data_IF_746578327469
#
_entry.id   IF_746578327469
#
_cell.length_a   1.000
_cell.length_b   1.000
_cell.length_c   1.000
_cell.angle_alpha   90.00
_cell.angle_beta   90.00
_cell.angle_gamma   90.00
#
_symmetry.space_group_name_H-M   'P 1'
#
loop_
_entity.id
_entity.type
_entity.pdbx_description
1 polymer ?
#
# COMPACT_ATOMS: atom_id res chain seq x y z
N UNK A 1 -45.84 -0.28 -0.40
CA UNK A 1 -44.36 0.71 -0.59
C UNK A 1 -43.82 -0.33 0.50
N UNK A 2 -42.38 -0.58 0.06
CA UNK A 2 -41.46 -1.69 0.52
C UNK A 2 -40.14 -0.51 1.65
N UNK A 3 -40.48 -0.40 2.65
CA UNK A 3 -39.25 -0.02 3.71
C UNK A 3 -38.62 -0.82 3.81
N UNK A 4 -37.17 -0.21 3.46
CA UNK A 4 -36.21 -1.19 3.72
C UNK A 4 -35.68 -2.04 4.22
N UNK A 5 -35.98 -2.05 6.14
CA UNK A 5 -36.43 -2.46 7.22
C UNK A 5 -37.11 -1.45 8.03
N UNK A 6 -38.26 -2.34 8.91
CA UNK A 6 -38.83 -1.78 9.96
C UNK A 6 -38.16 -1.20 11.01
N UNK A 7 -37.44 -2.44 11.56
CA UNK A 7 -36.78 -2.39 12.89
C UNK A 7 -34.85 -3.43 13.05
N UNK A 8 -34.33 -3.24 13.51
CA UNK A 8 -33.30 -3.59 14.09
C UNK A 8 -33.33 -4.64 15.29
N UNK A 9 -32.96 -5.70 15.33
CA UNK A 9 -32.72 -6.67 16.14
C UNK A 9 -30.88 -7.17 17.25
N UNK A 10 -30.23 -6.07 16.07
CA UNK A 10 -29.20 -6.36 16.57
C UNK A 10 -28.05 -5.60 15.58
N UNK A 11 -27.23 -4.88 16.76
CA UNK A 11 -26.27 -3.38 15.94
C UNK A 11 -25.19 -3.41 16.79
N UNK A 12 -24.47 -3.85 16.32
CA UNK A 12 -22.71 -3.59 16.84
C UNK A 12 -21.71 -3.45 16.03
N UNK A 13 -20.20 -2.57 16.44
CA UNK A 13 -19.02 -2.46 15.75
C UNK A 13 -18.13 -3.71 16.26
N UNK A 14 -17.20 -3.53 15.35
CA UNK A 14 -16.15 -4.85 15.66
C UNK A 14 -15.23 -4.10 14.40
N UNK A 15 -13.89 -4.40 14.56
CA UNK A 15 -12.72 -4.18 13.80
C UNK A 15 -12.73 -5.79 13.11
N UNK A 16 -11.90 -5.75 12.18
CA UNK A 16 -11.52 -6.94 11.29
C UNK A 16 -11.11 -8.35 12.37
N UNK A 17 -10.28 -8.18 12.70
CA UNK A 17 -9.75 -9.16 13.80
C UNK A 17 -10.61 -9.47 14.56
N UNK A 18 -12.33 -8.58 14.58
CA UNK A 18 -12.99 -9.25 15.72
C UNK A 18 -12.92 -7.85 17.33
N UNK A 19 -11.77 -7.75 17.53
CA UNK A 19 -11.67 -6.64 18.39
C UNK A 19 -12.10 -5.24 18.42
N UNK A 20 -12.46 -4.73 19.56
CA UNK A 20 -12.82 -3.16 19.85
C UNK A 20 -11.73 -1.93 19.94
N UNK A 21 -10.70 -2.30 19.69
CA UNK A 21 -9.94 -1.24 19.82
C UNK A 21 -8.80 -1.93 19.07
N UNK A 22 -7.89 -0.77 17.89
CA UNK A 22 -7.09 -0.52 17.56
C UNK A 22 -6.02 0.60 17.54
N UNK A 23 -4.99 -0.07 16.45
CA UNK A 23 -4.50 1.62 16.28
C UNK A 23 -4.54 1.44 14.60
N UNK A 24 -4.00 3.06 14.44
CA UNK A 24 -4.19 3.14 13.24
C UNK A 24 -2.97 4.61 12.70
N UNK A 25 -2.30 4.32 11.91
CA UNK A 25 -1.41 5.58 11.35
C UNK A 25 -2.06 6.79 10.75
N UNK A 26 -1.36 7.68 11.87
CA UNK A 26 -1.93 9.32 11.21
C UNK A 26 -1.56 10.38 10.01
N UNK A 27 -1.01 9.30 9.08
CA UNK A 27 -0.70 9.69 8.02
C UNK A 27 -1.72 9.77 6.63
N UNK A 28 -2.86 9.99 6.81
CA UNK A 28 -3.99 10.49 6.32
C UNK A 28 -4.05 9.62 5.34
N UNK A 29 -3.69 8.19 5.00
CA UNK A 29 -3.21 7.32 4.33
C UNK A 29 -3.87 5.78 4.56
N UNK A 30 -3.70 5.74 5.63
CA UNK A 30 -3.96 4.25 6.32
C UNK A 30 -5.18 4.39 6.53
N UNK A 31 -6.23 3.31 6.23
CA UNK A 31 -7.45 3.03 6.44
C UNK A 31 -7.51 1.88 7.31
N UNK A 32 -8.50 1.86 8.46
CA UNK A 32 -9.07 0.56 8.99
C UNK A 32 -9.87 0.35 8.96
N UNK A 33 -10.14 -0.76 8.62
CA UNK A 33 -12.06 -1.30 8.46
C UNK A 33 -12.92 -1.47 10.23
N UNK A 34 -14.08 -0.90 9.80
CA UNK A 34 -15.13 -0.74 10.71
C UNK A 34 -15.84 -1.83 10.24
N UNK A 35 -16.33 -3.12 11.28
CA UNK A 35 -17.19 -3.45 10.28
C UNK A 35 -18.48 -3.66 11.47
N UNK A 36 -19.56 -2.98 10.69
CA UNK A 36 -20.90 -2.40 11.56
C UNK A 36 -21.81 -4.37 11.02
N UNK A 37 -22.06 -4.86 12.31
CA UNK A 37 -22.78 -6.19 12.26
C UNK A 37 -24.27 -5.77 12.46
N UNK A 38 -24.74 -6.43 11.85
CA UNK A 38 -26.68 -5.97 12.44
C UNK A 38 -27.51 -7.19 11.46
N UNK A 39 -28.94 -7.10 12.54
CA UNK A 39 -30.12 -7.56 12.10
C UNK A 39 -31.30 -6.86 11.89
N UNK A 40 -31.95 -6.73 10.58
CA UNK A 40 -32.93 -6.16 10.36
C UNK A 40 -34.03 -6.74 9.65
N UNK A 41 -35.10 -6.62 10.53
CA UNK A 41 -36.45 -6.82 10.51
C UNK A 41 -37.45 -6.37 9.73
N UNK A 42 -38.33 -6.72 9.10
CA UNK A 42 -39.74 -5.96 8.18
C UNK A 42 -40.88 -5.95 9.20
N UNK A 43 -41.88 -5.39 9.04
CA UNK A 43 -42.75 -5.07 10.57
C UNK A 43 -43.81 -5.88 10.32
N UNK A 44 -43.55 -7.43 10.10
CA UNK A 44 -43.97 -8.85 10.79
C UNK A 44 -43.16 -9.55 11.60
N UNK A 45 -41.88 -8.88 11.84
CA UNK A 45 -40.66 -9.46 12.26
C UNK A 45 -39.89 -10.64 11.85
N UNK A 46 -40.07 -10.65 10.24
CA UNK A 46 -39.09 -11.43 9.19
C UNK A 46 -38.19 -10.71 9.08
N UNK A 47 -36.87 -11.54 9.01
CA UNK A 47 -35.24 -10.76 8.94
C UNK A 47 -35.05 -10.49 7.41
N UNK A 48 -34.86 -9.30 7.19
CA UNK A 48 -34.19 -8.62 5.48
C UNK A 48 -33.30 -8.67 5.69
N UNK A 49 -32.61 -8.88 4.42
CA UNK A 49 -31.44 -8.96 4.22
C UNK A 49 -31.53 -7.55 3.41
N UNK A 50 -30.49 -6.62 3.72
CA UNK A 50 -30.33 -5.52 2.39
C UNK A 50 -29.30 -5.47 1.52
N UNK A 51 -29.27 -4.44 0.67
CA UNK A 51 -28.43 -4.69 -0.37
C UNK A 51 -27.38 -3.60 -0.24
N UNK A 52 -26.13 -3.46 -0.90
CA UNK A 52 -24.97 -2.81 -0.72
C UNK A 52 -25.78 -1.18 -0.54
N UNK A 53 -26.70 -0.80 -1.88
CA UNK A 53 -27.10 0.48 -1.98
C UNK A 53 -27.82 1.01 -0.73
N UNK A 54 -28.47 0.19 -0.37
CA UNK A 54 -29.50 0.27 1.08
C UNK A 54 -28.42 0.57 1.87
N UNK A 55 -27.83 -0.15 2.36
CA UNK A 55 -27.05 0.29 3.94
C UNK A 55 -25.91 1.41 3.61
N UNK A 56 -25.75 1.62 2.51
CA UNK A 56 -24.81 2.62 1.94
C UNK A 56 -25.47 4.30 2.50
N UNK A 57 -26.83 3.77 2.01
CA UNK A 57 -27.58 5.47 2.09
C UNK A 57 -27.86 5.86 3.19
N UNK A 58 -27.89 4.96 3.78
CA UNK A 58 -28.30 4.60 5.68
C UNK A 58 -27.82 4.33 6.68
N UNK A 59 -26.70 4.04 6.60
CA UNK A 59 -25.58 3.52 7.55
C UNK A 59 -24.59 4.44 7.23
N UNK A 60 -24.36 5.38 8.46
CA UNK A 60 -23.39 5.83 8.68
C UNK A 60 -22.33 5.86 10.07
N UNK A 61 -21.07 6.53 10.18
CA UNK A 61 -19.96 6.16 11.34
C UNK A 61 -20.43 8.07 11.75
N UNK A 62 -20.56 7.69 13.56
CA UNK A 62 -20.52 8.50 14.01
C UNK A 62 -19.17 8.89 15.29
N UNK A 63 -19.36 9.92 16.12
CA UNK A 63 -18.89 10.00 17.12
C UNK A 63 -19.48 9.11 18.32
N UNK A 64 -18.85 8.19 19.11
CA UNK A 64 -20.08 7.36 20.48
C UNK A 64 -20.47 8.54 21.13
N UNK A 65 -19.92 9.54 21.81
CA UNK A 65 -20.13 10.24 22.61
C UNK A 65 -21.21 11.52 22.30
N UNK A 66 -20.89 11.95 21.55
CA UNK A 66 -21.90 12.79 20.97
C UNK A 66 -22.87 12.53 19.93
N UNK A 67 -22.87 11.59 18.79
CA UNK A 67 -23.41 10.74 17.68
C UNK A 67 -23.31 12.16 17.02
N UNK A 68 -22.69 13.09 16.74
CA UNK A 68 -21.90 13.71 15.39
C UNK A 68 -21.34 13.09 14.14
N UNK A 69 -21.03 13.04 13.15
CA UNK A 69 -20.23 12.39 12.32
C UNK A 69 -19.03 12.03 12.73
N UNK A 70 -18.02 11.73 12.10
CA UNK A 70 -16.90 11.02 12.88
C UNK A 70 -15.77 12.62 11.52
N UNK A 71 -16.58 12.75 10.94
CA UNK A 71 -15.40 13.70 9.89
C UNK A 71 -14.79 15.17 10.25
N UNK A 72 -14.68 15.08 12.05
CA UNK A 72 -14.36 16.27 12.70
C UNK A 72 -12.98 15.77 13.33
N UNK A 73 -11.95 16.82 13.50
CA UNK A 73 -11.26 16.87 13.96
C UNK A 73 -10.11 16.02 13.96
N UNK A 74 -10.24 15.95 12.13
CA UNK A 74 -8.81 15.39 11.28
C UNK A 74 -9.00 13.93 11.33
N UNK A 75 -10.49 13.09 11.31
CA UNK A 75 -10.99 11.90 11.52
C UNK A 75 -11.92 11.87 10.25
N UNK A 76 -11.91 10.95 9.13
CA UNK A 76 -12.35 11.05 7.91
C UNK A 76 -13.15 9.19 7.85
N UNK A 77 -14.41 9.07 6.92
CA UNK A 77 -15.30 8.29 6.79
C UNK A 77 -14.37 7.84 5.16
N UNK A 78 -13.57 6.79 4.88
CA UNK A 78 -13.22 6.58 3.29
C UNK A 78 -13.14 7.56 3.19
N UNK A 79 -11.30 8.08 2.72
CA UNK A 79 -10.84 8.62 1.67
C UNK A 79 -10.48 8.53 0.21
N UNK A 80 -10.61 7.07 0.30
CA UNK A 80 -9.97 6.50 -1.51
C UNK A 80 -10.35 5.30 -1.50
N UNK A 81 -10.29 4.47 -2.70
CA UNK A 81 -10.08 3.02 -2.95
C UNK A 81 -9.66 1.95 -1.82
N UNK A 82 -8.86 2.06 -0.87
CA UNK A 82 -8.79 1.21 -0.07
C UNK A 82 -7.38 0.92 -0.14
N UNK A 83 -6.31 2.35 -0.81
CA UNK A 83 -4.91 1.58 -1.28
C UNK A 83 -3.88 1.46 0.29
N UNK A 84 -4.71 1.64 1.74
CA UNK A 84 -3.56 1.22 2.67
C UNK A 84 -4.86 0.60 3.87
N UNK A 85 -5.11 -0.27 3.25
CA UNK A 85 -6.18 -0.84 4.43
C UNK A 85 -5.06 -1.95 5.30
N UNK A 86 -5.57 -1.86 6.40
CA UNK A 86 -4.78 -2.52 7.80
C UNK A 86 -6.62 -3.02 8.84
N UNK A 87 -5.83 -4.19 9.58
CA UNK A 87 -7.00 -4.32 10.59
C UNK A 87 -7.23 -4.04 11.87
N UNK A 88 -6.70 -2.91 11.88
CA UNK A 88 -6.19 -2.04 13.25
C UNK A 88 -4.88 -2.17 14.35
N UNK A 89 -4.53 -3.65 13.52
CA UNK A 89 -3.44 -4.55 14.52
C UNK A 89 -1.89 -3.33 13.70
N UNK A 90 -1.35 -2.25 13.70
CA UNK A 90 -0.38 -2.30 13.16
C UNK A 90 1.36 -2.48 13.81
N UNK A 91 2.06 -2.73 13.16
CA UNK A 91 3.84 -3.44 13.68
C UNK A 91 4.15 -2.19 14.73
N UNK A 92 4.96 -3.16 15.64
CA UNK A 92 4.83 -2.14 17.03
C UNK A 92 3.93 -1.90 17.62
N UNK A 93 2.77 -2.47 17.63
CA UNK A 93 1.53 -1.96 18.64
C UNK A 93 1.90 -2.76 19.38
N UNK A 94 1.37 -2.36 21.03
CA UNK A 94 1.43 -3.02 22.26
C UNK A 94 0.07 -4.30 21.95
N UNK A 95 -0.73 -4.04 20.97
CA UNK A 95 -2.01 -4.99 20.68
C UNK A 95 -1.17 -6.12 19.47
N UNK A 96 -0.27 -6.04 19.16
CA UNK A 96 0.62 -6.44 17.71
C UNK A 96 1.26 -8.19 18.94
N UNK A 97 1.39 -7.35 19.91
CA UNK A 97 2.28 -7.84 20.50
C UNK A 97 1.28 -9.17 21.86
N UNK A 98 0.39 -8.61 22.02
CA UNK A 98 -0.87 -9.77 22.71
C UNK A 98 -1.58 -10.40 21.55
N UNK A 99 -1.38 -10.14 20.15
CA UNK A 99 -2.10 -11.08 19.42
C UNK A 99 -1.25 -11.82 18.78
N UNK A 100 -1.15 -12.70 19.67
CA UNK A 100 -0.66 -14.46 19.05
C UNK A 100 -1.96 -14.91 18.53
N UNK A 101 -1.96 -15.01 17.13
CA UNK A 101 -3.27 -15.21 16.38
C UNK A 101 -3.41 -16.93 16.64
N UNK A 102 -4.42 -17.60 17.39
CA UNK A 102 -4.57 -18.71 16.95
C UNK A 102 -4.71 -19.20 15.18
N UNK A 103 -3.62 -19.74 14.77
CA UNK A 103 -3.78 -20.20 13.56
C UNK A 103 -5.19 -20.35 12.51
N UNK A 104 -4.97 -19.93 11.39
CA UNK A 104 -6.20 -19.75 10.59
C UNK A 104 -6.86 -21.08 10.42
N UNK A 105 -8.12 -21.58 11.31
CA UNK A 105 -8.21 -23.23 11.44
C UNK A 105 -9.22 -22.46 9.96
N UNK A 106 -8.82 -23.30 8.67
CA UNK A 106 -9.33 -23.47 7.89
C UNK A 106 -10.99 -23.10 7.50
N UNK A 107 -10.81 -21.63 6.27
CA UNK A 107 -12.37 -20.74 5.85
C UNK A 107 -12.75 -22.01 5.05
N UNK A 108 -13.25 -22.91 5.32
CA UNK A 108 -14.72 -23.63 4.45
C UNK A 108 -15.66 -22.72 4.14
N UNK A 109 -15.47 -22.34 3.01
CA UNK A 109 -16.71 -21.35 2.64
C UNK A 109 -18.00 -22.54 2.79
N UNK A 110 -18.65 -22.61 3.42
CA UNK A 110 -19.83 -22.77 4.27
C UNK A 110 -20.86 -21.88 3.31
N UNK A 111 -21.31 -22.76 2.17
CA UNK A 111 -22.51 -22.15 1.73
C UNK A 111 -23.43 -22.98 2.64
N UNK A 112 -24.09 -22.38 3.82
CA UNK A 112 -24.90 -22.72 4.30
C UNK A 112 -26.00 -22.17 3.35
N UNK A 113 -27.12 -23.22 3.25
CA UNK A 113 -28.35 -23.06 2.69
C UNK A 113 -28.97 -22.42 4.04
N UNK A 114 -29.66 -21.11 4.25
CA UNK A 114 -29.99 -20.73 5.66
C UNK A 114 -31.02 -21.93 6.13
N UNK A 115 -30.43 -22.45 7.40
CA UNK A 115 -31.13 -23.33 8.50
C UNK A 115 -32.25 -22.27 8.65
N UNK A 116 -33.26 -23.19 8.46
CA UNK A 116 -34.89 -22.20 8.94
C UNK A 116 -34.76 -22.12 10.55
N UNK A 117 -35.06 -21.17 11.11
CA UNK A 117 -34.67 -20.87 12.65
C UNK A 117 -33.62 -19.88 13.33
N UNK A 118 -32.30 -19.97 12.41
CA UNK A 118 -31.54 -18.86 12.37
C UNK A 118 -31.41 -17.51 12.12
N UNK A 119 -31.39 -16.61 13.05
CA UNK A 119 -30.75 -15.28 12.59
C UNK A 119 -29.44 -15.34 12.32
N UNK A 120 -29.51 -14.60 10.63
CA UNK A 120 -27.48 -14.28 10.15
C UNK A 120 -28.05 -12.93 10.58
N UNK A 121 -26.64 -12.26 11.33
CA UNK A 121 -26.32 -10.98 11.23
C UNK A 121 -25.65 -10.63 9.61
N UNK A 122 -25.72 -9.68 9.22
CA UNK A 122 -25.06 -8.89 7.76
C UNK A 122 -24.07 -8.27 8.04
N UNK A 123 -23.02 -7.88 7.44
CA UNK A 123 -21.88 -7.45 7.86
C UNK A 123 -21.85 -6.31 6.90
N UNK A 124 -21.05 -5.10 7.27
CA UNK A 124 -20.82 -4.09 6.20
C UNK A 124 -19.60 -3.20 6.90
N UNK A 125 -18.45 -3.11 5.72
CA UNK A 125 -16.87 -2.76 6.55
C UNK A 125 -17.17 -1.37 5.78
N UNK A 126 -16.88 -0.40 6.75
CA UNK A 126 -16.44 0.85 6.52
C UNK A 126 -14.94 1.88 6.73
N UNK A 127 -14.29 2.52 6.51
CA UNK A 127 -13.27 2.29 6.09
C UNK A 127 -12.98 4.22 6.99
N UNK A 128 -12.11 4.05 7.75
CA UNK A 128 -12.06 5.03 8.77
C UNK A 128 -10.07 5.26 8.60
N UNK A 129 -10.06 6.69 7.78
CA UNK A 129 -8.79 7.19 8.37
C UNK A 129 -8.43 8.47 8.61
N UNK A 130 -7.31 8.61 9.39
CA UNK A 130 -7.21 10.10 10.28
C UNK A 130 -6.00 10.74 9.86
N UNK A 131 -5.84 11.58 9.85
CA UNK A 131 -5.11 12.99 8.85
C UNK A 131 -3.76 12.95 9.83
N UNK A 132 -2.50 14.05 9.25
CA UNK A 132 -1.43 13.87 10.05
C UNK A 132 -1.70 14.58 11.25
N UNK A 133 -1.44 14.93 12.23
CA UNK A 133 -0.65 15.18 13.35
C UNK A 133 -2.14 15.09 14.50
N UNK A 134 -2.56 14.16 13.86
CA UNK A 134 -4.05 13.68 15.51
C UNK A 134 -3.14 12.59 16.14
N UNK A 135 -3.84 13.06 17.39
CA UNK A 135 -3.02 12.47 18.39
C UNK A 135 -3.89 11.54 19.46
N UNK A 136 -4.98 12.29 19.45
CA UNK A 136 -6.03 11.83 19.59
C UNK A 136 -7.07 10.73 19.71
N UNK A 137 -6.93 9.23 20.78
CA UNK A 137 -7.98 8.32 20.31
C UNK A 137 -9.35 8.56 20.20
N UNK A 138 -10.08 8.00 18.97
CA UNK A 138 -11.53 8.22 18.66
C UNK A 138 -12.47 6.93 19.22
N UNK A 139 -13.69 7.12 19.75
CA UNK A 139 -14.11 5.88 19.80
C UNK A 139 -15.42 6.23 18.81
N UNK A 140 -15.69 5.67 17.94
CA UNK A 140 -16.25 5.36 16.87
C UNK A 140 -17.73 4.47 17.14
N UNK A 141 -18.77 5.06 16.78
CA UNK A 141 -20.27 4.38 16.73
C UNK A 141 -21.01 4.23 15.34
N UNK A 142 -21.76 4.05 15.17
CA UNK A 142 -22.77 3.72 13.88
C UNK A 142 -23.78 4.23 14.15
N UNK A 143 -24.89 4.94 13.05
CA UNK A 143 -25.84 5.42 12.94
C UNK A 143 -26.54 4.41 12.36
N UNK A 144 -27.72 4.29 11.70
CA UNK A 144 -28.37 3.59 10.83
C UNK A 144 -30.15 4.01 11.25
N UNK A 145 -30.63 4.28 9.97
CA UNK A 145 -31.86 5.01 9.81
C UNK A 145 -32.43 4.34 8.91
N UNK A 146 -33.84 3.96 9.03
CA UNK A 146 -34.74 3.46 8.20
C UNK A 146 -35.81 4.41 7.33
N UNK A 147 -36.30 4.36 6.38
CA UNK A 147 -37.00 5.11 5.27
C UNK A 147 -38.24 5.82 6.00
N UNK A 148 -38.45 5.27 7.31
CA UNK A 148 -39.64 6.25 8.39
C UNK A 148 -39.13 7.24 8.86
N UNK A 149 -37.56 7.19 9.02
CA UNK A 149 -36.86 7.85 9.51
C UNK A 149 -36.63 7.90 11.16
N UNK A 150 -36.73 6.29 11.47
CA UNK A 150 -36.53 5.90 12.97
C UNK A 150 -35.03 5.56 12.55
N UNK A 151 -33.94 6.21 13.58
CA UNK A 151 -32.96 6.17 14.19
C UNK A 151 -32.08 4.97 15.18
N UNK A 152 -31.64 3.90 14.34
CA UNK A 152 -30.72 2.94 15.77
C UNK A 152 -29.57 3.53 15.32
N UNK A 153 -28.71 3.69 16.89
CA UNK A 153 -27.70 3.94 17.19
C UNK A 153 -26.33 3.16 18.02
N UNK A 154 -25.26 3.25 17.92
CA UNK A 154 -24.19 2.75 18.54
C UNK A 154 -23.62 3.30 19.61
N UNK A 155 -24.29 4.35 19.87
CA UNK A 155 -23.85 5.23 21.06
C UNK A 155 -23.70 5.31 22.41
N UNK A 156 -22.69 6.41 23.23
CA UNK A 156 -22.85 5.51 24.63
C UNK A 156 -24.10 5.77 25.68
N UNK A 157 -25.32 5.88 25.16
CA UNK A 157 -26.95 6.03 25.08
C UNK A 157 -27.83 5.17 24.77
N UNK A 158 -27.27 4.24 23.56
CA UNK A 158 -28.34 3.95 22.91
C UNK A 158 -28.87 2.23 23.44
N UNK A 159 -29.61 1.57 22.71
CA UNK A 159 -29.79 0.26 23.22
C UNK A 159 -29.24 -0.98 22.81
N UNK A 160 -27.99 -0.15 21.40
CA UNK A 160 -27.41 -0.96 21.54
C UNK A 160 -25.74 -0.28 21.23
N UNK A 161 -25.41 0.15 22.26
CA UNK A 161 -24.47 0.47 22.90
C UNK A 161 -23.09 -0.22 22.23
N UNK A 162 -22.31 0.02 21.30
CA UNK A 162 -21.27 -0.61 20.60
C UNK A 162 -20.48 0.36 20.10
N UNK A 163 -18.92 0.32 19.93
CA UNK A 163 -18.18 1.13 19.35
C UNK A 163 -16.84 0.38 19.00
N UNK A 164 -16.19 0.85 18.80
CA UNK A 164 -14.66 0.69 18.36
C UNK A 164 -13.67 1.79 18.87
N UNK A 165 -12.63 1.59 19.33
CA UNK A 165 -12.01 3.06 20.09
C UNK A 165 -10.46 2.67 18.69
N UNK A 166 -9.94 3.57 18.49
CA UNK A 166 -9.12 3.45 17.11
C UNK A 166 -7.33 4.92 17.95
N UNK A 167 -6.53 4.67 18.48
CA UNK A 167 -5.39 4.89 18.97
C UNK A 167 -5.11 5.54 17.47
N UNK A 168 -4.36 6.84 17.47
CA UNK A 168 -3.90 7.03 15.94
C UNK A 168 -2.23 7.25 16.57
N UNK A 169 -1.13 6.96 15.54
CA UNK A 169 0.00 6.55 16.01
C UNK A 169 0.71 7.31 14.97
N UNK A 170 1.97 8.00 14.80
CA UNK A 170 2.42 9.11 14.33
C UNK A 170 3.19 8.13 13.14
N UNK A 171 3.08 8.71 11.74
CA UNK A 171 3.12 8.57 10.82
C UNK A 171 4.93 8.38 10.57
N UNK A 172 4.96 6.72 9.94
CA UNK A 172 6.68 6.82 10.20
C UNK A 172 7.20 6.92 8.92
N UNK A 173 8.41 7.95 8.93
CA UNK A 173 9.28 8.18 7.96
C UNK A 173 10.71 7.51 8.25
N UNK A 174 10.57 7.08 6.51
CA UNK A 174 11.59 5.56 6.45
C UNK A 174 12.91 6.52 5.52
N UNK A 175 13.91 5.82 6.66
CA UNK A 175 15.40 6.35 5.51
C UNK A 175 16.29 5.59 5.02
N UNK A 176 17.42 5.70 4.58
CA UNK A 176 18.06 4.46 4.03
C UNK A 176 18.53 3.23 5.37
N UNK A 177 18.39 3.90 6.54
CA UNK A 177 18.96 2.47 7.59
C UNK A 177 18.24 1.83 7.73
N UNK A 178 16.55 2.50 7.36
CA UNK A 178 15.38 1.11 7.66
C UNK A 178 15.54 0.64 6.18
N UNK A 179 16.53 0.23 5.05
CA UNK A 179 16.38 -0.29 3.89
C UNK A 179 17.46 -1.41 3.88
N UNK A 180 17.71 -2.74 3.40
CA UNK A 180 18.45 -3.50 3.25
C UNK A 180 18.60 -3.38 1.16
N UNK A 181 19.71 -3.34 1.17
CA UNK A 181 20.51 -3.94 0.03
C UNK A 181 20.65 -5.71 -0.22
N UNK A 182 19.76 -6.47 -1.45
CA UNK A 182 20.08 -7.68 -1.21
C UNK A 182 20.42 -7.91 -2.98
N UNK A 183 21.69 -7.74 -3.42
CA UNK A 183 22.45 -8.19 -4.23
C UNK A 183 22.00 -9.64 -4.78
N UNK A 184 21.57 -10.07 -6.02
CA UNK A 184 20.95 -11.34 -6.63
C UNK A 184 22.32 -11.49 -8.04
N UNK A 185 22.18 -12.20 -7.78
CA UNK A 185 23.28 -12.91 -8.68
C UNK A 185 22.49 -13.28 -10.17
N UNK A 186 21.58 -12.80 -10.18
CA UNK A 186 20.67 -13.05 -11.25
C UNK A 186 21.67 -11.93 -12.85
N UNK A 187 22.40 -12.21 -13.30
CA UNK A 187 23.25 -11.78 -14.16
C UNK A 187 22.83 -12.44 -16.02
N UNK A 188 22.76 -11.59 -16.71
CA UNK A 188 22.30 -11.93 -18.30
C UNK A 188 23.53 -11.07 -18.69
N UNK A 189 24.07 -11.93 -19.55
CA UNK A 189 25.85 -11.34 -20.35
C UNK A 189 24.86 -11.28 -21.78
N UNK A 190 25.42 -10.04 -22.32
CA UNK A 190 25.05 -10.29 -24.44
C UNK A 190 26.33 -9.83 -24.70
N UNK A 191 26.80 -10.47 -25.97
CA UNK A 191 27.69 -9.73 -26.60
C UNK A 191 27.55 -9.78 -28.14
N UNK A 192 28.51 -9.14 -28.64
CA UNK A 192 28.08 -8.83 -30.02
C UNK A 192 29.64 -7.85 -30.55
N UNK A 193 29.43 -7.77 -32.31
CA UNK A 193 29.97 -6.80 -32.82
C UNK A 193 29.09 -5.43 -33.80
N UNK A 194 30.29 -4.74 -33.11
CA UNK A 194 29.51 -3.40 -34.04
C UNK A 194 29.53 -3.76 -35.60
N UNK A 195 28.40 -3.35 -36.40
CA UNK A 195 28.17 -3.19 -37.91
C UNK A 195 28.83 -2.67 -38.56
N UNK A 196 29.59 -1.23 -37.79
CA UNK A 196 30.45 -0.06 -37.99
C UNK A 196 31.90 0.01 -37.40
N UNK A 197 32.19 -0.47 -36.72
CA UNK A 197 33.65 -0.31 -35.76
C UNK A 197 34.05 -2.32 -35.18
N UNK A 198 35.32 -1.88 -35.57
CA UNK A 198 35.98 -3.24 -35.22
C UNK A 198 35.94 -3.58 -33.43
N UNK A 199 35.44 -2.94 -32.98
CA UNK A 199 35.42 -3.18 -31.38
C UNK A 199 34.20 -3.78 -31.22
N UNK A 200 34.46 -5.17 -30.43
CA UNK A 200 33.57 -5.75 -29.46
C UNK A 200 32.62 -5.12 -28.38
N UNK A 201 31.37 -5.32 -28.68
CA UNK A 201 30.56 -5.06 -27.41
C UNK A 201 30.08 -5.55 -25.97
N UNK A 202 29.94 -5.45 -25.10
CA UNK A 202 29.60 -6.29 -24.23
C UNK A 202 28.41 -5.53 -23.44
N UNK A 203 27.50 -5.98 -23.15
CA UNK A 203 26.82 -5.69 -21.84
C UNK A 203 26.00 -6.78 -21.12
N UNK A 204 26.05 -5.92 -19.90
CA UNK A 204 25.60 -7.05 -18.33
C UNK A 204 24.74 -6.36 -17.66
N UNK A 205 23.75 -7.27 -17.73
CA UNK A 205 22.53 -6.77 -16.39
C UNK A 205 22.74 -7.47 -15.33
N UNK A 206 22.82 -6.65 -13.96
CA UNK A 206 22.33 -6.77 -12.67
C UNK A 206 21.04 -6.50 -11.90
N UNK A 207 20.34 -6.84 -11.19
CA UNK A 207 19.47 -6.74 -10.46
C UNK A 207 19.82 -6.52 -8.61
N UNK A 208 19.06 -5.54 -8.45
CA UNK A 208 19.20 -5.34 -7.40
C UNK A 208 17.70 -4.72 -6.74
N UNK A 209 18.08 -5.78 -5.38
CA UNK A 209 16.83 -5.49 -4.20
C UNK A 209 16.80 -4.69 -3.28
N UNK A 210 16.08 -3.47 -2.99
CA UNK A 210 16.09 -3.00 -1.56
C UNK A 210 14.61 -3.73 -1.17
N UNK A 211 14.63 -3.80 0.73
CA UNK A 211 13.19 -3.58 1.06
C UNK A 211 13.60 -3.07 2.32
N UNK A 212 12.86 -3.17 3.30
CA UNK A 212 13.03 -3.00 4.58
C UNK A 212 13.60 -3.57 5.33
N UNK A 213 14.59 -3.49 5.81
CA UNK A 213 15.04 -4.19 7.18
C UNK A 213 14.32 -5.47 8.41
N UNK A 214 13.18 -4.35 8.54
CA UNK A 214 12.38 -5.35 9.42
C UNK A 214 11.29 -5.80 8.13
N UNK A 215 11.45 -7.40 8.37
CA UNK A 215 11.16 -8.26 7.44
C UNK A 215 9.34 -8.77 7.69
N UNK A 216 8.65 -8.05 8.72
CA UNK A 216 7.50 -7.59 8.71
C UNK A 216 7.13 -6.29 7.56
N UNK A 217 7.35 -5.80 7.23
CA UNK A 217 7.20 -4.32 6.23
C UNK A 217 7.57 -5.04 4.83
N UNK A 218 6.92 -4.23 4.02
CA UNK A 218 7.03 -4.52 2.48
C UNK A 218 6.86 -3.42 1.75
N UNK A 219 7.70 -2.99 0.57
CA UNK A 219 7.03 -2.28 -0.36
C UNK A 219 5.88 -2.31 -1.05
N UNK A 220 5.14 -1.62 -0.69
CA UNK A 220 3.44 -1.94 -1.44
C UNK A 220 3.04 -0.68 -2.45
N UNK A 221 4.01 0.00 -2.40
CA UNK A 221 3.74 1.27 -3.56
C UNK A 221 5.08 2.38 -4.07
N UNK A 222 5.36 2.77 -5.01
CA UNK A 222 6.45 3.70 -5.20
C UNK A 222 6.10 4.41 -5.97
N UNK A 223 6.10 5.99 -6.04
CA UNK A 223 5.98 6.84 -6.40
C UNK A 223 7.74 7.74 -7.30
N UNK A 224 7.68 8.17 -8.71
CA UNK A 224 8.62 8.74 -8.86
C UNK A 224 8.32 10.14 -8.75
N UNK A 225 8.95 11.01 -8.13
CA UNK A 225 8.89 12.26 -7.95
C UNK A 225 9.47 13.28 -9.11
N UNK A 226 9.61 12.98 -10.38
CA UNK A 226 9.51 13.77 -11.14
C UNK A 226 8.93 14.61 -12.21
N UNK A 227 8.65 15.82 -12.96
CA UNK A 227 7.63 16.15 -13.67
C UNK A 227 8.01 16.30 -15.14
N UNK A 228 8.37 14.65 -15.38
CA UNK A 228 8.30 14.39 -16.76
C UNK A 228 7.72 12.89 -17.25
N UNK A 229 6.66 13.46 -17.85
CA UNK A 229 6.09 12.39 -18.50
C UNK A 229 5.18 11.07 -17.58
N UNK A 230 4.24 11.07 -17.48
CA UNK A 230 3.85 9.86 -16.74
C UNK A 230 3.59 8.13 -17.69
N UNK A 231 4.59 8.36 -18.66
CA UNK A 231 4.05 7.06 -19.20
C UNK A 231 5.39 6.37 -19.46
N UNK A 232 6.57 6.87 -19.28
CA UNK A 232 7.75 6.19 -19.37
C UNK A 232 8.60 5.50 -17.77
N UNK A 233 9.16 4.34 -18.46
CA UNK A 233 10.03 3.97 -17.31
C UNK A 233 10.95 4.97 -16.74
N UNK A 234 11.63 5.01 -15.91
CA UNK A 234 12.59 6.23 -15.60
C UNK A 234 13.47 5.59 -15.62
N UNK A 235 14.76 5.75 -16.66
CA UNK A 235 15.94 5.96 -16.94
C UNK A 235 17.00 6.70 -16.70
N UNK A 236 17.67 6.33 -15.25
CA UNK A 236 18.62 6.84 -15.22
C UNK A 236 20.21 6.27 -15.70
N UNK A 237 20.55 7.66 -15.85
CA UNK A 237 21.94 7.07 -17.32
C UNK A 237 22.93 7.69 -16.47
N UNK A 238 24.18 7.25 -16.40
CA UNK A 238 25.65 7.87 -16.48
C UNK A 238 26.19 7.11 -17.20
N UNK A 239 27.11 7.92 -17.75
CA UNK A 239 28.27 7.56 -18.71
C UNK A 239 29.30 8.07 -17.89
N UNK A 240 30.64 7.27 -18.12
CA UNK A 240 31.70 8.00 -17.31
C UNK A 240 33.11 7.08 -18.12
N UNK A 241 34.60 7.73 -18.49
CA UNK A 241 35.45 7.01 -19.01
C UNK A 241 35.96 6.89 -17.58
N UNK A 242 36.43 5.48 -17.38
CA UNK A 242 37.77 5.06 -16.21
C UNK A 242 38.87 5.99 -16.32
N UNK A 243 39.38 6.18 -15.50
CA UNK A 243 40.72 6.81 -15.21
C UNK A 243 41.78 5.89 -15.89
N UNK A 244 41.58 4.49 -16.05
CA UNK A 244 42.36 3.12 -16.37
C UNK A 244 42.01 2.91 -17.97
N UNK A 245 41.18 3.54 -18.29
CA UNK A 245 41.07 3.12 -19.75
C UNK A 245 40.31 4.67 -20.39
N UNK A 246 41.21 5.26 -21.00
CA UNK A 246 40.86 6.28 -21.94
C UNK A 246 40.26 6.21 -23.03
N UNK A 247 40.21 4.66 -23.45
CA UNK A 247 39.75 4.72 -24.82
C UNK A 247 38.38 3.55 -24.58
N UNK A 248 37.74 3.22 -23.37
CA UNK A 248 36.45 2.57 -23.63
C UNK A 248 35.80 3.70 -22.62
N UNK A 249 34.51 4.24 -23.28
CA UNK A 249 33.57 5.07 -22.59
C UNK A 249 32.70 3.90 -22.05
N UNK A 250 31.95 3.66 -20.95
CA UNK A 250 31.24 3.02 -20.31
C UNK A 250 29.65 3.78 -20.36
N UNK A 251 28.72 2.91 -20.14
CA UNK A 251 27.10 3.39 -20.24
C UNK A 251 26.73 2.51 -19.24
N UNK A 252 26.48 3.19 -17.19
CA UNK A 252 25.22 2.37 -16.67
C UNK A 252 24.05 2.97 -17.29
N UNK A 253 22.85 2.28 -16.75
CA UNK A 253 21.29 2.51 -16.85
C UNK A 253 20.93 1.33 -15.87
N UNK A 254 20.24 2.76 -15.09
CA UNK A 254 19.71 1.99 -13.76
C UNK A 254 18.06 2.42 -14.36
N UNK A 255 17.28 1.28 -14.04
CA UNK A 255 16.12 1.57 -14.43
C UNK A 255 14.93 1.57 -13.24
N UNK A 256 14.56 2.33 -13.08
CA UNK A 256 13.39 2.16 -11.48
C UNK A 256 12.39 1.72 -11.87
N UNK A 257 12.05 0.77 -11.46
CA UNK A 257 10.62 -0.01 -12.09
C UNK A 257 9.48 0.46 -11.37
N UNK A 258 8.63 0.49 -11.84
CA UNK A 258 7.14 1.10 -12.17
C UNK A 258 6.11 -0.33 -11.51
N UNK A 259 6.30 -1.54 -11.26
CA UNK A 259 6.15 -2.19 -10.33
C UNK A 259 4.88 -2.99 -11.24
N UNK A 260 4.66 -2.39 -12.66
CA UNK A 260 3.99 -2.89 -13.70
C UNK A 260 4.61 -3.34 -14.84
N UNK A 261 4.45 -4.16 -15.56
CA UNK A 261 4.63 -4.76 -16.80
C UNK A 261 6.23 -6.00 -16.65
N UNK A 262 6.87 -6.44 -17.78
CA UNK A 262 7.74 -7.38 -17.78
C UNK A 262 8.42 -7.05 -18.17
N UNK A 263 8.99 -6.35 -18.95
CA UNK A 263 9.96 -5.80 -19.86
C UNK A 263 10.72 -4.12 -19.68
N UNK A 264 11.59 -4.19 -19.82
CA UNK A 264 12.22 -2.71 -19.69
C UNK A 264 12.86 -3.04 -21.20
N UNK A 265 13.03 -1.42 -21.51
CA UNK A 265 13.77 -1.15 -22.99
C UNK A 265 14.93 -0.48 -22.13
N UNK A 266 16.04 -0.64 -22.48
CA UNK A 266 16.91 -0.52 -22.48
C UNK A 266 18.53 0.51 -23.40
N UNK A 267 18.68 1.51 -23.35
CA UNK A 267 19.05 1.67 -24.82
C UNK A 267 21.21 1.00 -24.33
N UNK A 268 21.28 -0.17 -24.85
CA UNK A 268 22.91 -0.33 -25.16
C UNK A 268 23.64 -0.02 -26.24
N UNK A 269 24.84 -0.39 -26.40
CA UNK A 269 26.06 0.12 -27.96
C UNK A 269 25.02 -0.20 -29.18
N UNK A 270 24.73 -1.12 -29.38
CA UNK A 270 23.90 -2.35 -29.78
C UNK A 270 22.47 -1.74 -30.30
N UNK A 271 21.74 -0.49 -30.12
CA UNK A 271 20.57 0.22 -30.06
C UNK A 271 19.59 0.09 -28.89
N UNK A 272 18.43 -0.15 -29.13
CA UNK A 272 17.35 -0.27 -28.13
C UNK A 272 17.49 -1.59 -28.06
N UNK A 273 17.73 -2.13 -26.31
CA UNK A 273 17.22 -3.90 -25.87
C UNK A 273 16.10 -3.75 -25.37
N UNK A 274 15.11 -5.32 -25.30
CA UNK A 274 15.06 -5.19 -24.36
C UNK A 274 14.90 -6.19 -23.28
N UNK A 275 14.86 -6.39 -21.76
CA UNK A 275 15.48 -6.82 -21.02
C UNK A 275 14.00 -7.32 -20.16
N UNK A 276 14.04 -8.67 -19.23
CA UNK A 276 12.80 -9.40 -18.52
C UNK A 276 12.85 -8.32 -16.98
N UNK A 277 12.46 -7.86 -16.42
CA UNK A 277 12.04 -7.72 -15.24
C UNK A 277 11.91 -9.05 -14.10
N UNK A 278 12.67 -8.94 -13.26
CA UNK A 278 12.47 -9.73 -12.57
C UNK A 278 12.12 -9.11 -10.83
N UNK A 279 11.03 -8.72 -10.98
CA UNK A 279 10.43 -7.86 -9.68
C UNK A 279 9.99 -9.26 -8.62
N UNK A 280 10.60 -8.81 -7.55
CA UNK A 280 9.46 -9.27 -6.50
C UNK A 280 9.17 -8.62 -5.19
N UNK A 281 7.70 -9.37 -4.92
CA UNK A 281 6.17 -8.86 -4.59
C UNK A 281 6.92 -8.01 -3.09
N UNK A 282 7.10 -6.88 -2.92
CA UNK A 282 7.56 -6.25 -1.62
C UNK A 282 8.88 -5.80 -1.70
N UNK A 283 9.32 -5.81 -2.94
CA UNK A 283 10.64 -5.37 -2.79
C UNK A 283 10.94 -4.51 -4.36
N UNK A 284 11.48 -3.27 -4.29
CA UNK A 284 12.36 -2.20 -5.25
C UNK A 284 13.23 -2.93 -6.10
N UNK A 285 12.68 -3.02 -6.91
CA UNK A 285 14.11 -3.97 -8.22
C UNK A 285 14.64 -2.54 -8.98
N UNK A 286 15.74 -2.38 -8.71
CA UNK A 286 16.66 -1.46 -9.63
C UNK A 286 17.10 -2.45 -10.24
N UNK A 287 17.18 -2.23 -11.83
CA UNK A 287 17.66 -3.45 -12.80
C UNK A 287 18.65 -2.22 -13.51
N UNK A 288 20.29 -2.65 -13.49
CA UNK A 288 21.06 -1.88 -13.92
C UNK A 288 21.91 -2.87 -15.19
N UNK A 289 22.06 -1.69 -16.65
CA UNK A 289 22.60 -2.29 -17.19
C UNK A 289 23.75 -1.81 -17.58
N UNK A 290 24.58 -2.78 -17.83
CA UNK A 290 26.03 -2.05 -18.27
C UNK A 290 26.39 -2.23 -19.60
N UNK A 291 26.96 -1.05 -20.32
CA UNK A 291 27.25 -1.55 -21.59
C UNK A 291 29.13 -0.78 -21.63
N UNK A 292 29.81 -1.47 -22.47
CA UNK A 292 30.95 -1.02 -22.76
C UNK A 292 31.29 -0.47 -24.27
N UNK A 293 32.12 0.05 -25.04
CA UNK A 293 32.03 1.25 -25.87
C UNK A 293 31.19 1.60 -26.31
N UNK A 294 30.41 2.14 -26.06
CA UNK A 294 29.55 3.47 -26.05
C UNK A 294 30.47 4.54 -26.57
N UNK A 295 29.71 5.51 -27.69
CA UNK A 295 30.91 6.56 -28.47
C UNK A 295 31.02 7.64 -27.20
N UNK A 296 31.66 8.18 -27.70
CA UNK A 296 32.26 9.49 -26.55
C UNK A 296 31.06 10.35 -26.09
N UNK A 297 30.47 10.12 -24.50
CA UNK A 297 29.79 11.14 -24.99
C UNK A 297 30.35 12.26 -23.46
N UNK A 298 29.96 13.42 -22.81
CA UNK A 298 30.03 13.96 -22.27
C UNK A 298 29.61 13.58 -20.34
N UNK A 299 30.31 13.50 -19.61
CA UNK A 299 30.10 13.14 -18.29
C UNK A 299 29.18 13.44 -17.72
N UNK A 300 27.99 12.69 -17.73
CA UNK A 300 26.87 12.76 -17.17
C UNK A 300 25.94 12.37 -16.24
N UNK A 301 25.44 12.66 -15.03
CA UNK A 301 24.80 11.74 -14.12
C UNK A 301 23.40 12.10 -13.49
N UNK A 302 22.53 11.72 -13.78
CA UNK A 302 21.30 11.79 -13.68
C UNK A 302 20.96 11.43 -12.02
N UNK A 303 20.05 11.77 -11.51
CA UNK A 303 19.58 10.80 -10.12
C UNK A 303 17.83 11.23 -10.35
N UNK A 304 17.09 10.52 -9.80
CA UNK A 304 15.68 10.71 -9.38
C UNK A 304 15.36 10.61 -7.85
N UNK A 305 14.36 11.33 -7.38
CA UNK A 305 13.65 11.21 -6.30
C UNK A 305 12.50 10.05 -6.20
N UNK A 306 12.16 9.30 -5.55
CA UNK A 306 11.23 7.99 -5.00
C UNK A 306 10.88 8.53 -4.00
N UNK A 307 9.29 8.33 -3.90
CA UNK A 307 8.86 8.15 -2.71
C UNK A 307 8.27 6.33 -2.19
N UNK A 308 8.86 5.32 -1.61
CA UNK A 308 8.25 4.36 -1.04
C UNK A 308 7.67 4.28 0.03
N UNK A 309 6.78 3.80 -0.02
CA UNK A 309 5.08 3.36 0.80
C UNK A 309 5.58 2.30 1.09
N UNK A 310 5.19 1.86 2.39
CA UNK A 310 4.81 0.70 3.14
C UNK A 310 3.09 -0.18 2.87
N UNK A 311 2.64 -1.35 3.38
CA UNK A 311 1.71 -1.57 3.37
C UNK A 311 0.60 -0.80 4.65
N UNK A 312 0.98 0.30 4.80
CA UNK A 312 0.34 1.18 5.86
C UNK A 312 0.23 2.36 5.50
N UNK A 313 0.86 2.67 4.49
CA UNK A 313 1.08 3.98 3.58
C UNK A 313 1.66 4.93 4.42
N UNK A 314 2.78 4.77 5.28
CA UNK A 314 4.40 4.95 5.57
C UNK A 314 5.14 5.29 4.68
N UNK A 315 5.75 6.89 4.75
CA UNK A 315 6.64 6.62 3.52
C UNK A 315 7.82 7.34 3.68
N UNK A 316 8.96 6.70 3.07
CA UNK A 316 10.42 7.77 2.76
C UNK A 316 10.57 8.59 2.00
N UNK A 317 11.53 9.32 1.22
CA UNK A 317 11.67 9.82 -0.17
C UNK A 317 13.20 9.60 -0.09
N UNK A 318 13.59 8.96 -1.09
CA UNK A 318 14.86 7.80 -1.38
C UNK A 318 15.38 8.72 -2.80
N UNK A 319 16.62 9.37 -3.04
CA UNK A 319 17.37 9.80 -4.35
C UNK A 319 17.97 8.26 -4.97
N UNK A 320 17.64 8.26 -5.94
CA UNK A 320 18.41 6.63 -6.48
C UNK A 320 19.50 7.49 -7.80
N UNK A 321 20.78 7.69 -7.72
CA UNK A 321 21.55 7.76 -8.38
C UNK A 321 22.81 7.09 -8.96
N UNK A 322 23.83 6.98 -9.40
CA UNK A 322 24.79 6.46 -10.23
C UNK A 322 26.57 6.61 -9.56
N UNK A 323 26.74 5.76 -9.00
CA UNK A 323 28.34 6.20 -8.24
C UNK A 323 29.35 5.51 -9.58
N UNK A 324 30.49 6.38 -9.43
CA UNK A 324 31.99 6.13 -10.05
C UNK A 324 32.72 4.49 -9.85
N UNK A 325 32.40 3.89 -8.76
CA UNK A 325 33.27 3.14 -8.58
C UNK A 325 32.30 1.78 -9.12
N UNK A 326 31.93 1.21 -9.95
CA UNK A 326 31.23 0.14 -11.11
C UNK A 326 30.56 -0.72 -10.36
N UNK A 327 29.91 0.40 -9.20
CA UNK A 327 28.83 -0.72 -8.81
C UNK A 327 27.55 0.35 -8.93
N UNK A 328 26.38 0.06 -9.20
CA UNK A 328 25.27 1.08 -9.22
C UNK A 328 25.07 0.90 -7.35
N UNK A 329 25.41 1.86 -6.53
CA UNK A 329 24.50 2.06 -5.25
C UNK A 329 23.63 3.03 -6.04
N UNK A 330 22.54 2.59 -5.41
CA UNK A 330 21.43 3.69 -4.58
C UNK A 330 21.98 4.51 -3.86
N UNK A 331 22.86 5.74 -3.81
CA UNK A 331 22.78 6.82 -2.82
C UNK A 331 21.68 7.36 -2.34
N UNK A 332 20.87 6.68 -1.33
CA UNK A 332 19.92 7.07 -0.93
C UNK A 332 20.77 8.41 0.27
N UNK A 333 20.12 9.84 -0.73
CA UNK A 333 20.24 10.99 0.04
C UNK A 333 19.27 11.67 1.27
N UNK A 334 19.05 11.23 2.52
CA UNK A 334 18.31 12.29 3.22
C UNK A 334 18.15 13.98 2.71
#
# INVERSE_FOLDING_TARGET
MSGIFSYLGYFTLSLRNSTNTGSIYANGRNEVEVVVNFIAFDDKGEQVFLNNAQINHNLSLCDYYTGEPIENDGWYNGRGNGEFISDGIILGSQLARLSTAPAPKNVQSLSVEPMKGFLIPQSFAMRVSVGNNVFAAKSIAAIFSNEDGLVYETTARSQFESCVVLTPVAEKTYTTEDMTLYENSDHEKRSGQNAISTGAWDTSKYNQYYAFSNNQLFIKKFLINKAVNLQDDVVIRSMYTPPEDQYSSHSIQILVDSMEGKLVKAIGPDGTATYTKNERPGQLCLTRVDGNNVSTVDNFRQSVVVTLYDQYGNKGNFTITTSNDLAARIEITD
#
